data_IF_364394425692
#
_entry.id   IF_364394425692
#
_cell.length_a   1.000
_cell.length_b   1.000
_cell.length_c   1.000
_cell.angle_alpha   90.00
_cell.angle_beta   90.00
_cell.angle_gamma   90.00
#
_symmetry.space_group_name_H-M   'P 1'
#
loop_
_entity.id
_entity.type
_entity.pdbx_description
1 polymer ?
#
# COMPACT_ATOMS: atom_id res chain seq x y z
N UNK A 1 -6.69 -8.71 -19.98
CA UNK A 1 -5.47 -8.64 -20.41
C UNK A 1 -4.57 -6.87 -20.20
N UNK A 2 -4.90 -6.61 -20.30
CA UNK A 2 -4.37 -4.64 -20.58
C UNK A 2 -4.58 -4.34 -19.23
N UNK A 3 -5.34 -4.72 -18.18
CA UNK A 3 -5.54 -4.03 -16.59
C UNK A 3 -3.82 -4.14 -16.38
N UNK A 4 -3.91 -5.51 -16.35
CA UNK A 4 -3.07 -6.36 -15.30
C UNK A 4 -1.65 -5.43 -16.08
N UNK A 5 -1.37 -5.31 -17.31
CA UNK A 5 -0.05 -4.67 -18.17
C UNK A 5 0.29 -3.03 -17.70
N UNK A 6 -1.05 -2.71 -17.19
CA UNK A 6 -1.29 -1.06 -16.78
C UNK A 6 -1.03 -1.11 -15.20
N UNK A 7 -1.39 -1.88 -14.23
CA UNK A 7 -1.10 -2.15 -13.28
C UNK A 7 0.52 -2.58 -13.26
N UNK A 8 1.28 -3.27 -13.46
CA UNK A 8 2.49 -3.68 -13.51
C UNK A 8 3.55 -2.03 -14.15
N UNK A 9 2.98 -1.60 -15.34
CA UNK A 9 3.44 -0.07 -15.87
C UNK A 9 3.78 0.64 -14.33
N UNK A 10 2.67 0.70 -14.25
CA UNK A 10 2.06 1.87 -12.47
C UNK A 10 3.31 1.74 -11.13
N UNK A 11 3.21 0.15 -10.85
CA UNK A 11 4.23 -0.22 -9.84
C UNK A 11 6.01 0.10 -10.76
N UNK A 12 5.94 -0.34 -10.99
CA UNK A 12 7.49 -0.22 -11.74
C UNK A 12 7.75 1.47 -12.21
N UNK A 13 6.75 2.07 -12.03
CA UNK A 13 7.26 3.55 -12.43
C UNK A 13 7.11 4.24 -11.30
N UNK A 14 6.41 3.68 -10.47
CA UNK A 14 6.41 4.59 -8.56
C UNK A 14 5.39 3.39 -8.07
N UNK A 15 6.74 3.15 -6.64
CA UNK A 15 5.73 2.38 -5.50
C UNK A 15 4.76 2.55 -4.94
N UNK A 16 3.30 2.68 -5.54
CA UNK A 16 2.20 2.85 -4.90
C UNK A 16 1.68 2.81 -3.62
N UNK A 17 1.30 3.70 -3.21
CA UNK A 17 1.52 4.14 -1.54
C UNK A 17 2.23 4.84 -0.99
N UNK A 18 3.49 4.58 -1.30
CA UNK A 18 4.65 5.62 -0.36
C UNK A 18 5.01 7.25 -1.30
N UNK A 19 4.62 6.96 -2.56
CA UNK A 19 5.26 7.60 -3.61
C UNK A 19 4.61 8.93 -3.49
N UNK A 20 5.56 10.19 -3.26
CA UNK A 20 5.56 11.75 -3.28
C UNK A 20 5.24 12.17 -4.63
N UNK A 21 4.35 12.89 -5.26
CA UNK A 21 4.36 13.47 -6.18
C UNK A 21 4.14 14.58 -6.56
N UNK A 22 4.87 15.50 -7.40
CA UNK A 22 4.83 16.95 -6.91
C UNK A 22 4.74 17.24 -9.04
N UNK A 23 4.25 18.69 -8.11
CA UNK A 23 3.83 19.16 -9.78
C UNK A 23 5.20 19.64 -10.43
N UNK A 24 5.01 19.31 -12.40
CA UNK A 24 6.01 20.26 -13.24
C UNK A 24 6.04 21.22 -13.49
N UNK A 25 6.59 21.81 -14.01
CA UNK A 25 6.37 23.62 -14.66
C UNK A 25 5.69 23.30 -16.13
N UNK A 26 5.30 22.26 -16.44
CA UNK A 26 5.09 21.56 -17.92
C UNK A 26 3.09 22.27 -18.07
N UNK A 27 3.09 22.55 -18.78
CA UNK A 27 1.56 23.09 -18.85
C UNK A 27 0.93 21.45 -19.08
N UNK A 28 -0.50 21.32 -18.79
CA UNK A 28 -1.59 20.54 -19.04
C UNK A 28 -1.48 20.23 -20.27
N UNK A 29 -1.69 18.66 -20.98
CA UNK A 29 -1.74 18.55 -22.60
C UNK A 29 -3.39 19.12 -23.10
N UNK A 30 -3.63 18.95 -23.95
CA UNK A 30 -4.84 19.62 -24.56
C UNK A 30 -5.88 18.49 -24.48
N UNK A 31 -5.58 17.33 -24.19
CA UNK A 31 -6.33 16.10 -24.47
C UNK A 31 -6.66 15.50 -22.87
N UNK A 32 -5.72 16.55 -21.83
CA UNK A 32 -6.30 16.56 -20.78
C UNK A 32 -6.86 17.75 -19.84
N UNK A 33 -7.09 18.62 -20.59
CA UNK A 33 -7.60 19.66 -19.67
C UNK A 33 -9.06 19.66 -20.11
N UNK A 34 -9.84 20.16 -19.49
CA UNK A 34 -11.18 20.02 -18.97
C UNK A 34 -11.63 18.74 -17.53
N UNK A 35 -10.89 17.99 -18.02
CA UNK A 35 -11.15 16.69 -17.06
C UNK A 35 -11.07 17.22 -15.51
N UNK A 36 -12.10 17.43 -15.10
CA UNK A 36 -12.51 17.82 -14.09
C UNK A 36 -11.62 17.27 -12.74
N UNK A 37 -11.46 15.59 -12.68
CA UNK A 37 -10.85 14.91 -11.81
C UNK A 37 -9.12 14.75 -12.01
N UNK A 38 -8.46 15.25 -13.15
CA UNK A 38 -7.63 15.75 -13.22
C UNK A 38 -6.82 16.77 -12.67
N UNK A 39 -7.94 18.09 -12.65
CA UNK A 39 -7.81 19.47 -12.11
C UNK A 39 -7.68 19.23 -10.54
N UNK A 40 -8.65 18.25 -10.05
CA UNK A 40 -8.78 18.11 -8.63
C UNK A 40 -7.66 17.34 -8.10
N UNK A 41 -7.19 16.26 -8.66
CA UNK A 41 -5.86 15.54 -8.44
C UNK A 41 -4.55 16.31 -8.22
N UNK A 42 -4.39 17.30 -9.75
CA UNK A 42 -3.24 18.53 -9.72
C UNK A 42 -3.79 19.19 -8.50
N UNK A 43 -4.92 19.96 -8.19
CA UNK A 43 -4.76 21.21 -7.31
C UNK A 43 -4.75 20.57 -5.54
N UNK A 44 -4.58 18.97 -5.22
CA UNK A 44 -4.23 18.62 -4.11
C UNK A 44 -2.95 18.13 -4.03
N UNK A 45 -2.05 17.81 -5.40
CA UNK A 45 -0.44 17.44 -5.68
C UNK A 45 0.44 18.76 -5.29
N UNK A 46 0.85 18.58 -4.12
CA UNK A 46 1.56 19.60 -3.48
C UNK A 46 3.25 19.44 -3.09
N UNK A 47 3.59 18.03 -3.55
CA UNK A 47 5.07 17.43 -3.39
C UNK A 47 5.35 17.20 -1.88
N UNK A 48 4.18 16.97 -1.01
CA UNK A 48 4.27 16.90 0.09
C UNK A 48 3.60 15.21 0.54
N UNK A 49 2.35 15.72 -0.15
CA UNK A 49 1.80 14.28 0.47
C UNK A 49 2.06 12.97 -0.59
N UNK A 50 1.77 12.14 0.15
CA UNK A 50 1.59 10.16 -0.57
C UNK A 50 0.54 10.20 -1.53
N UNK A 51 0.87 9.24 -2.18
CA UNK A 51 -0.05 8.76 -2.86
C UNK A 51 -1.87 8.13 -2.10
N UNK A 52 -1.16 7.45 -1.02
CA UNK A 52 -2.14 7.40 0.00
C UNK A 52 -3.21 8.08 0.58
N UNK A 53 -1.99 9.48 0.91
CA UNK A 53 -3.04 10.63 1.35
C UNK A 53 -3.99 11.33 -0.04
N UNK A 54 -3.34 11.04 -1.16
CA UNK A 54 -3.90 11.27 -2.26
C UNK A 54 -5.42 10.79 -2.51
N UNK A 55 -5.60 9.92 -2.04
CA UNK A 55 -6.26 8.29 -2.16
C UNK A 55 -7.44 9.07 -0.95
N UNK A 56 -6.99 9.11 0.23
CA UNK A 56 -8.13 9.80 1.15
C UNK A 56 -8.49 11.42 0.65
N UNK A 57 -7.68 12.55 0.55
CA UNK A 57 -8.60 13.59 0.24
C UNK A 57 -9.25 13.20 -1.10
N UNK A 58 -8.94 12.75 -1.94
CA UNK A 58 -9.98 12.67 -3.31
C UNK A 58 -10.66 11.74 -3.43
N UNK A 59 -10.88 10.66 -1.91
CA UNK A 59 -11.62 9.82 -1.55
C UNK A 59 -11.83 9.02 -3.20
N UNK A 60 -10.89 8.49 -3.79
CA UNK A 60 -11.22 7.74 -4.76
C UNK A 60 -9.84 6.42 -4.16
N UNK A 61 -9.95 5.45 -5.22
CA UNK A 61 -9.43 3.98 -4.81
C UNK A 61 -7.86 4.29 -5.70
N UNK A 62 -6.81 3.63 -5.00
CA UNK A 62 -5.78 3.63 -5.32
C UNK A 62 -5.57 3.46 -6.94
N UNK A 63 -5.88 2.14 -7.08
CA UNK A 63 -5.67 1.94 -8.70
C UNK A 63 -6.06 3.17 -9.06
N UNK A 64 -7.26 3.98 -9.00
CA UNK A 64 -8.10 5.09 -9.88
C UNK A 64 -6.88 6.02 -9.85
N UNK A 65 -6.14 6.49 -8.54
CA UNK A 65 -5.33 8.24 -8.26
C UNK A 65 -4.32 7.25 -9.31
N UNK A 66 -3.58 6.38 -9.01
CA UNK A 66 -2.21 5.74 -9.65
C UNK A 66 -2.09 5.69 -10.86
N UNK A 67 -3.44 5.13 -11.53
CA UNK A 67 -3.42 5.33 -13.30
C UNK A 67 -4.00 6.69 -13.44
N UNK A 68 -4.61 7.73 -12.89
CA UNK A 68 -4.26 9.35 -13.06
C UNK A 68 -2.77 9.76 -13.25
N UNK A 69 -2.38 9.67 -11.97
CA UNK A 69 -0.93 9.88 -11.80
C UNK A 69 0.03 9.78 -12.28
N UNK A 70 -0.15 8.63 -12.93
CA UNK A 70 0.57 7.83 -14.21
C UNK A 70 0.35 7.91 -15.54
N UNK A 71 -0.63 8.60 -15.80
CA UNK A 71 -0.70 9.30 -17.18
C UNK A 71 -0.31 10.77 -17.67
N UNK A 72 -0.32 11.14 -16.26
CA UNK A 72 0.26 13.04 -15.83
C UNK A 72 2.02 12.62 -16.05
N UNK A 73 2.63 12.11 -15.41
CA UNK A 73 4.09 11.35 -15.28
C UNK A 73 4.26 10.96 -16.17
N UNK A 74 3.80 10.37 -17.38
CA UNK A 74 4.32 9.24 -18.68
C UNK A 74 3.97 11.04 -19.49
N UNK A 75 3.61 12.14 -19.75
CA UNK A 75 3.38 13.72 -19.91
C UNK A 75 3.97 14.61 -19.35
N UNK A 76 5.08 14.18 -17.96
CA UNK A 76 5.85 14.73 -17.39
C UNK A 76 4.77 16.24 -16.66
N UNK A 77 4.07 16.12 -16.36
CA UNK A 77 3.31 17.05 -15.63
C UNK A 77 3.28 17.21 -14.19
N UNK A 78 3.56 15.07 -13.95
CA UNK A 78 4.07 15.41 -12.48
C UNK A 78 5.24 14.79 -12.84
N UNK A 79 6.03 15.01 -11.53
CA UNK A 79 7.75 14.31 -11.45
C UNK A 79 7.42 13.90 -10.26
N UNK A 80 8.12 13.04 -9.94
CA UNK A 80 8.53 11.73 -8.11
C UNK A 80 9.22 13.04 -7.98
N UNK A 81 8.97 13.06 -6.54
CA UNK A 81 10.09 13.86 -5.74
C UNK A 81 10.72 12.68 -4.99
N UNK A 82 12.08 12.66 -5.66
CA UNK A 82 13.14 11.62 -5.37
C UNK A 82 13.28 12.08 -4.05
N UNK A 83 12.90 11.37 -3.07
CA UNK A 83 13.70 11.49 -1.57
C UNK A 83 15.39 11.40 -2.20
N UNK A 84 15.75 12.48 -2.76
CA UNK A 84 17.25 12.50 -2.55
C UNK A 84 17.82 12.35 -1.50
N UNK A 85 18.38 11.08 -0.85
CA UNK A 85 19.42 10.90 0.35
C UNK A 85 20.38 12.03 0.15
N UNK A 86 20.29 13.18 0.30
CA UNK A 86 21.27 14.59 -0.09
C UNK A 86 21.25 15.83 0.26
N UNK A 87 21.06 16.11 1.61
CA UNK A 87 21.61 17.08 1.91
C UNK A 87 20.95 18.37 2.40
N UNK A 88 20.47 18.54 3.87
CA UNK A 88 20.52 20.16 4.54
C UNK A 88 20.32 20.50 5.56
N UNK A 89 21.00 20.32 6.51
CA UNK A 89 20.92 20.87 8.12
C UNK A 89 19.74 20.97 8.88
N UNK A 90 19.30 20.16 9.52
CA UNK A 90 18.33 19.84 10.02
C UNK A 90 18.19 18.55 11.19
N UNK A 91 18.94 18.49 12.46
CA UNK A 91 19.03 17.48 13.36
C UNK A 91 17.56 17.07 13.29
N UNK A 92 17.28 16.13 13.08
CA UNK A 92 16.06 14.69 13.11
C UNK A 92 17.22 13.82 12.85
N UNK A 93 16.71 12.60 13.95
CA UNK A 93 17.23 11.13 13.28
C UNK A 93 16.97 10.53 12.10
N UNK A 94 18.17 10.55 11.49
CA UNK A 94 18.17 9.47 10.60
C UNK A 94 18.64 8.23 11.27
N UNK A 95 17.60 7.49 11.39
CA UNK A 95 17.71 5.88 12.18
C UNK A 95 18.73 5.15 10.94
N UNK A 96 20.00 4.90 11.35
CA UNK A 96 20.63 4.01 11.01
C UNK A 96 19.94 2.50 10.44
N UNK A 97 20.65 2.03 9.22
CA UNK A 97 20.08 0.68 8.73
C UNK A 97 19.78 -0.65 10.25
N UNK A 98 21.08 0.35 10.70
CA UNK A 98 21.66 -1.04 11.93
C UNK A 98 20.67 -0.66 13.12
N UNK A 99 20.66 1.06 13.18
CA UNK A 99 19.53 1.18 14.39
C UNK A 99 17.98 0.58 14.15
N UNK A 100 17.52 0.53 12.90
CA UNK A 100 16.47 -0.27 12.78
C UNK A 100 16.67 -1.59 13.03
N UNK A 101 17.35 -2.05 12.72
CA UNK A 101 17.57 -3.42 12.95
C UNK A 101 17.60 -4.40 14.60
N UNK A 102 18.23 -3.27 15.27
CA UNK A 102 18.24 -3.28 16.87
C UNK A 102 16.92 -2.73 17.47
N UNK A 103 16.23 -1.94 16.50
CA UNK A 103 14.85 -2.14 17.13
C UNK A 103 14.03 -2.73 16.95
N UNK A 104 13.95 -3.51 15.54
CA UNK A 104 13.24 -4.75 15.41
C UNK A 104 13.89 -6.03 16.53
N UNK A 105 15.03 -6.13 16.80
CA UNK A 105 15.40 -7.18 17.64
C UNK A 105 14.92 -6.45 18.74
N UNK A 106 14.88 -5.87 19.38
CA UNK A 106 13.86 -5.53 20.74
C UNK A 106 12.58 -5.85 20.52
N UNK A 107 11.70 -5.40 19.65
CA UNK A 107 10.85 -5.69 18.95
C UNK A 107 10.14 -6.95 19.21
N UNK A 108 10.65 -7.58 18.35
CA UNK A 108 10.91 -9.43 18.49
C UNK A 108 11.05 -9.95 20.00
N UNK A 109 12.40 -10.00 20.57
CA UNK A 109 12.16 -10.14 22.31
C UNK A 109 11.06 -10.08 22.72
N UNK A 110 9.81 -8.77 22.93
CA UNK A 110 9.05 -8.06 23.25
C UNK A 110 7.35 -9.07 22.74
N UNK A 111 7.51 -10.01 21.56
CA UNK A 111 7.35 -10.55 21.03
C UNK A 111 6.01 -9.79 19.97
N UNK A 112 6.41 -8.23 19.71
CA UNK A 112 5.63 -6.96 19.07
C UNK A 112 6.08 -7.48 17.46
N UNK A 113 5.40 -8.51 16.74
CA UNK A 113 6.06 -8.78 15.84
C UNK A 113 5.60 -8.40 14.16
N UNK A 114 4.47 -7.95 14.54
CA UNK A 114 3.70 -6.16 13.59
C UNK A 114 4.07 -5.55 13.43
N UNK A 115 5.07 -4.74 14.70
CA UNK A 115 5.80 -3.62 14.28
C UNK A 115 7.44 -3.65 14.07
N UNK A 116 7.63 -4.87 14.02
CA UNK A 116 9.26 -5.61 14.13
C UNK A 116 8.93 -5.74 12.41
N UNK A 117 8.11 -6.70 11.60
CA UNK A 117 7.83 -6.91 10.49
C UNK A 117 8.06 -5.09 9.43
N UNK A 118 7.04 -4.28 10.22
CA UNK A 118 7.20 -3.09 9.15
C UNK A 118 8.72 -2.53 9.55
N UNK A 119 9.45 -2.61 10.79
CA UNK A 119 11.03 -2.04 10.41
C UNK A 119 11.33 -2.56 9.73
N UNK A 120 11.34 -3.85 10.15
CA UNK A 120 12.76 -5.19 8.95
C UNK A 120 12.20 -4.87 7.30
N UNK A 121 10.77 -4.72 7.49
CA UNK A 121 10.11 -4.13 5.92
C UNK A 121 11.35 -3.12 4.91
N UNK A 122 11.09 -1.88 6.18
CA UNK A 122 12.44 -0.85 6.19
C UNK A 122 13.63 -1.35 5.61
N UNK A 123 14.11 -1.58 6.83
CA UNK A 123 15.47 -2.34 6.28
C UNK A 123 15.92 -2.98 5.16
N UNK A 124 15.01 -3.79 4.73
CA UNK A 124 15.18 -4.75 3.11
C UNK A 124 15.01 -4.32 2.29
N UNK A 125 14.40 -2.43 2.30
CA UNK A 125 14.35 -1.92 1.09
C UNK A 125 15.72 -1.46 1.04
N UNK A 126 16.74 -1.13 2.00
CA UNK A 126 17.56 -0.21 2.28
C UNK A 126 18.54 -1.30 1.89
N UNK A 127 18.65 -2.65 2.28
CA UNK A 127 20.02 -3.73 2.01
C UNK A 127 18.82 -4.87 1.46
N UNK A 128 19.02 -4.41 -0.12
CA UNK A 128 17.75 -6.19 -0.68
C UNK A 128 18.53 -7.10 -0.68
N UNK A 129 19.92 -7.12 -1.06
CA UNK A 129 20.35 -8.21 -1.02
C UNK A 129 21.26 -8.69 -0.10
N UNK A 130 20.87 -8.47 1.14
CA UNK A 130 21.16 -8.99 2.43
C UNK A 130 20.52 -10.52 3.23
N UNK A 131 20.97 -11.36 2.73
CA UNK A 131 20.44 -12.90 2.98
C UNK A 131 20.18 -12.95 4.57
N UNK A 132 20.87 -12.32 5.43
CA UNK A 132 20.49 -12.61 6.89
C UNK A 132 19.36 -11.80 7.47
N UNK A 133 19.07 -10.62 6.99
CA UNK A 133 18.09 -9.92 6.75
C UNK A 133 16.59 -10.57 6.35
N UNK A 134 16.68 -11.28 5.15
CA UNK A 134 15.41 -12.16 4.71
C UNK A 134 15.61 -13.04 5.71
N UNK A 135 16.33 -13.61 6.08
CA UNK A 135 16.22 -14.92 6.81
C UNK A 135 15.42 -14.57 8.66
N UNK A 136 15.57 -13.74 8.50
CA UNK A 136 15.16 -12.45 10.22
C UNK A 136 13.93 -12.55 9.76
N UNK A 137 13.43 -11.84 8.47
CA UNK A 137 12.28 -11.39 8.39
C UNK A 137 11.04 -12.97 8.01
N UNK A 138 11.50 -13.78 7.77
CA UNK A 138 11.07 -15.07 6.83
C UNK A 138 10.40 -15.91 8.70
N UNK A 139 11.65 -15.38 9.61
CA UNK A 139 11.40 -15.55 10.52
C UNK A 139 10.36 -15.38 11.49
N UNK A 140 10.52 -13.67 11.58
CA UNK A 140 9.39 -13.16 12.19
C UNK A 140 8.17 -13.22 11.75
N UNK A 141 7.69 -13.04 10.80
CA UNK A 141 6.83 -13.31 9.78
C UNK A 141 6.54 -14.77 10.35
N UNK A 142 7.07 -16.06 10.26
CA UNK A 142 6.57 -17.39 10.71
C UNK A 142 6.05 -17.20 12.25
N UNK A 143 6.30 -16.03 13.25
CA UNK A 143 6.46 -15.83 14.53
C UNK A 143 4.73 -15.09 14.81
N UNK A 144 4.35 -14.09 14.19
CA UNK A 144 3.65 -13.54 13.87
C UNK A 144 2.17 -13.80 13.27
N UNK A 145 2.87 -15.36 12.35
CA UNK A 145 1.51 -15.69 12.15
C UNK A 145 1.22 -17.11 12.79
N UNK A 146 2.03 -17.77 13.41
CA UNK A 146 1.44 -18.47 14.57
C UNK A 146 1.03 -18.20 16.00
N UNK A 147 1.75 -16.28 15.88
CA UNK A 147 0.88 -15.52 17.12
C UNK A 147 -0.56 -15.09 16.50
N UNK A 148 -0.74 -14.93 15.25
CA UNK A 148 -1.76 -14.57 14.62
C UNK A 148 -3.27 -15.57 14.72
N UNK A 149 -2.76 -16.96 14.65
CA UNK A 149 -3.37 -17.69 14.58
C UNK A 149 -3.52 -18.64 15.94
N UNK A 150 -3.05 -18.33 16.80
CA UNK A 150 -3.88 -18.67 18.56
C UNK A 150 -4.35 -17.62 19.41
N UNK A 151 -3.86 -15.94 18.64
CA UNK A 151 -4.35 -15.41 19.48
C UNK A 151 -5.77 -14.29 18.64
N UNK A 152 -5.80 -14.49 17.54
CA UNK A 152 -6.66 -13.43 16.89
C UNK A 152 -7.52 -13.67 15.72
N UNK A 153 -7.16 -15.43 14.77
CA UNK A 153 -7.59 -15.77 13.79
C UNK A 153 -7.77 -16.99 13.97
N UNK A 154 -8.27 -17.94 15.02
CA UNK A 154 -7.83 -19.65 15.27
C UNK A 154 -8.33 -20.19 13.68
N UNK A 155 -7.47 -21.09 13.26
CA UNK A 155 -7.74 -21.61 12.08
C UNK A 155 -8.92 -22.62 11.83
N UNK A 156 -10.08 -22.87 12.83
CA UNK A 156 -11.09 -22.92 13.22
C UNK A 156 -12.09 -22.18 13.10
N UNK A 157 -11.63 -21.54 13.38
CA UNK A 157 -13.12 -19.96 12.96
C UNK A 157 -13.17 -19.38 11.78
N UNK A 158 -13.96 -20.10 10.93
CA UNK A 158 -14.39 -19.78 9.56
C UNK A 158 -15.17 -18.36 9.67
N UNK A 159 -15.13 -17.10 9.13
CA UNK A 159 -16.82 -16.44 8.88
C UNK A 159 -17.89 -17.03 8.12
N UNK A 160 -19.00 -16.76 9.07
CA UNK A 160 -20.11 -17.11 8.24
C UNK A 160 -20.87 -15.91 8.22
N UNK A 161 -22.13 -15.88 7.27
CA UNK A 161 -22.82 -14.91 7.02
C UNK A 161 -23.69 -14.96 8.49
N UNK A 162 -24.13 -14.27 9.08
CA UNK A 162 -25.26 -14.28 10.00
C UNK A 162 -26.44 -14.50 9.55
N UNK A 163 -27.25 -13.83 8.04
CA UNK A 163 -27.93 -14.12 7.32
C UNK A 163 -27.76 -14.98 6.24
N UNK A 164 -28.96 -14.98 5.67
CA UNK A 164 -28.77 -16.09 4.54
C UNK A 164 -28.78 -15.04 3.39
N UNK A 165 -27.58 -15.31 2.19
CA UNK A 165 -27.88 -14.58 1.08
C UNK A 165 -29.55 -13.85 0.43
N UNK A 166 -30.16 -14.37 0.90
CA UNK A 166 -31.90 -14.79 -0.02
C UNK A 166 -31.77 -13.21 0.62
N UNK A 167 -31.94 -12.84 2.18
CA UNK A 167 -31.85 -12.27 3.21
C UNK A 167 -31.57 -11.01 2.87
N UNK A 168 -30.42 -10.61 2.09
CA UNK A 168 -29.40 -9.44 1.87
C UNK A 168 -29.95 -9.12 0.44
N UNK A 169 -30.75 -9.57 -0.44
CA UNK A 169 -31.28 -9.07 -1.56
C UNK A 169 -32.40 -7.66 -1.53
N UNK A 170 -32.84 -7.39 -0.60
CA UNK A 170 -33.45 -6.34 -0.24
C UNK A 170 -32.57 -4.83 0.52
N UNK A 171 -31.37 -5.38 0.81
CA UNK A 171 -30.48 -4.44 1.39
C UNK A 171 -29.93 -3.65 -0.08
N UNK A 172 -29.26 -2.36 0.81
CA UNK A 172 -28.72 -1.16 -0.61
C UNK A 172 -27.49 -2.10 -0.44
N UNK A 173 -27.30 -2.98 -0.60
CA UNK A 173 -25.23 -3.83 -1.11
C UNK A 173 -25.14 -2.75 -2.66
N UNK A 174 -23.78 -2.34 -2.68
CA UNK A 174 -23.19 -2.50 -3.57
C UNK A 174 -22.76 -4.05 -4.91
N UNK A 175 -22.65 -3.61 -5.63
CA UNK A 175 -21.88 -4.80 -6.43
C UNK A 175 -20.71 -5.51 -5.82
N UNK A 176 -20.04 -4.67 -5.03
CA UNK A 176 -18.31 -5.64 -4.44
C UNK A 176 -19.04 -5.83 -3.16
N UNK A 177 -20.13 -5.47 -2.43
CA UNK A 177 -20.41 -5.64 -1.33
C UNK A 177 -21.32 -7.31 -1.44
N UNK A 178 -21.83 -6.90 -1.96
CA UNK A 178 -23.06 -8.47 -3.11
C UNK A 178 -21.73 -9.57 -3.27
N UNK A 179 -20.72 -9.05 -3.95
CA UNK A 179 -19.71 -10.29 -4.20
C UNK A 179 -19.04 -10.53 -3.60
N UNK A 180 -18.59 -10.29 -2.11
CA UNK A 180 -18.10 -9.96 -0.99
C UNK A 180 -18.47 -11.16 -0.21
N UNK A 181 -20.06 -11.10 0.07
CA UNK A 181 -21.33 -11.45 0.93
C UNK A 181 -21.49 -13.00 0.32
N UNK A 182 -21.47 -13.21 -1.10
CA UNK A 182 -21.31 -14.74 -1.80
C UNK A 182 -19.87 -15.74 -1.69
N UNK A 183 -18.80 -15.19 -0.91
CA UNK A 183 -17.88 -15.60 -0.77
C UNK A 183 -17.49 -16.11 0.86
N UNK A 184 -17.98 -15.46 1.48
CA UNK A 184 -18.00 -15.81 2.99
C UNK A 184 -19.07 -16.76 3.12
N UNK A 185 -19.28 -18.30 2.59
CA UNK A 185 -20.21 -19.30 2.92
C UNK A 185 -19.56 -20.30 4.14
N UNK A 186 -18.77 -19.47 4.42
CA UNK A 186 -17.80 -20.92 5.76
C UNK A 186 -17.26 -22.19 5.15
N UNK A 187 -17.37 -22.07 4.14
CA UNK A 187 -16.67 -23.40 3.09
C UNK A 187 -15.54 -23.07 2.55
N UNK A 188 -14.51 -21.64 2.89
CA UNK A 188 -13.66 -21.46 1.87
C UNK A 188 -12.00 -22.57 2.49
N UNK A 189 -11.72 -23.02 1.59
CA UNK A 189 -10.70 -24.18 1.68
C UNK A 189 -9.15 -23.46 0.40
N UNK A 190 -8.38 -23.10 0.85
CA UNK A 190 -7.20 -22.90 -0.19
C UNK A 190 -6.13 -23.55 0.09
N UNK A 191 -7.04 -24.95 -0.37
CA UNK A 191 -6.64 -26.41 -1.07
C UNK A 191 -6.79 -26.53 -1.73
N UNK A 192 -6.56 -26.03 -3.50
CA UNK A 192 -6.41 -27.12 -4.42
C UNK A 192 -5.22 -26.50 -5.16
#
# INVERSE_FOLDING_TARGET
>A
LRRYDELQAIINAFNPGDSILERSDQPLPEKLAGNQEIERLLEVVDGKRTLTDLCLELHASEFRISRLAYALYRQNCLRLVNIDDGGGTGSADVVSTDDLLEQAAALLKERRFEEALGILGEAAKRRPSDPALRETLDLAEKQFVERAYQHYLPADRIPTLTRNLEDLTGEKLTSEEGFLATRINGSWTIKD
#
